data_IF_053418660721
#
_entry.id   IF_053418660721
#
_cell.length_a   1.000
_cell.length_b   1.000
_cell.length_c   1.000
_cell.angle_alpha   90.00
_cell.angle_beta   90.00
_cell.angle_gamma   90.00
#
_symmetry.space_group_name_H-M   'P 1'
#
loop_
_entity.id
_entity.type
_entity.pdbx_description
1 polymer ?
#
# COMPACT_ATOMS: atom_id res chain seq x y z
N UNK A 1 4.62 34.03 13.52
CA UNK A 1 5.75 33.06 13.38
C UNK A 1 5.79 31.15 12.88
N UNK A 2 5.76 31.13 11.41
CA UNK A 2 5.31 29.65 10.72
C UNK A 2 6.40 28.88 11.02
N UNK A 3 6.91 28.41 11.67
CA UNK A 3 7.31 27.68 11.68
C UNK A 3 7.21 26.21 10.02
N UNK A 4 7.93 26.65 8.69
CA UNK A 4 8.88 25.72 8.41
C UNK A 4 9.36 24.88 8.53
N UNK A 5 9.14 23.77 9.44
CA UNK A 5 9.32 22.12 9.59
C UNK A 5 10.19 21.63 7.93
N UNK A 6 11.19 21.98 7.71
CA UNK A 6 11.39 21.39 6.19
C UNK A 6 12.07 19.91 7.19
N UNK A 7 12.10 18.66 6.69
CA UNK A 7 12.36 17.39 7.42
C UNK A 7 13.34 17.63 7.06
N UNK A 8 14.75 16.73 7.64
CA UNK A 8 16.09 16.73 7.60
C UNK A 8 16.13 16.00 6.43
N UNK A 9 17.10 16.67 5.64
CA UNK A 9 17.83 15.93 4.43
C UNK A 9 18.15 14.96 4.26
N UNK A 10 18.40 14.31 5.50
CA UNK A 10 19.43 12.84 5.56
C UNK A 10 17.96 12.21 5.91
N UNK A 11 16.67 12.31 5.99
CA UNK A 11 15.17 11.36 5.95
C UNK A 11 14.82 11.25 4.73
N UNK A 12 15.48 12.21 3.79
CA UNK A 12 14.60 12.64 2.61
C UNK A 12 15.35 11.36 1.06
N UNK A 13 16.81 11.83 1.62
CA UNK A 13 18.06 10.57 0.76
C UNK A 13 17.23 8.57 1.07
N UNK A 14 16.88 8.60 2.45
CA UNK A 14 15.97 7.06 3.04
C UNK A 14 14.81 7.06 2.23
N UNK A 15 14.17 7.80 2.15
CA UNK A 15 12.77 7.47 1.09
C UNK A 15 12.54 7.10 -0.06
N UNK A 16 13.73 7.74 -0.48
CA UNK A 16 13.82 7.11 -2.19
C UNK A 16 14.47 5.20 -2.36
N UNK A 17 14.79 5.32 -1.22
CA UNK A 17 14.63 3.57 -1.21
C UNK A 17 13.87 2.89 -0.98
N UNK A 18 12.79 3.48 -0.53
CA UNK A 18 11.77 2.38 -0.21
C UNK A 18 10.40 2.65 -1.04
N UNK A 19 10.01 1.50 -1.86
CA UNK A 19 9.41 1.26 -3.03
C UNK A 19 7.79 0.44 -2.20
N UNK A 20 7.13 2.02 -2.61
CA UNK A 20 5.83 0.87 -2.19
C UNK A 20 4.76 0.03 -3.25
N UNK A 21 4.39 -0.85 -3.23
CA UNK A 21 3.71 -1.58 -4.31
C UNK A 21 2.15 -1.59 -4.06
N UNK A 22 1.41 -1.19 -5.07
CA UNK A 22 -0.35 -1.42 -4.88
C UNK A 22 -0.11 -2.82 -6.00
N UNK A 23 -0.97 -3.45 -5.17
CA UNK A 23 -1.84 -4.39 -6.05
C UNK A 23 -3.49 -3.50 -6.12
N UNK A 24 -4.41 -3.61 -7.23
CA UNK A 24 -5.47 -3.07 -7.62
C UNK A 24 -4.98 -1.29 -7.80
N UNK A 25 -3.87 -0.86 -8.31
CA UNK A 25 -3.10 0.13 -8.46
C UNK A 25 -4.86 1.19 -9.51
N UNK A 26 -4.71 0.42 -10.54
CA UNK A 26 -6.06 1.13 -11.19
C UNK A 26 -7.58 1.43 -10.81
N UNK A 27 -7.86 0.80 -9.07
CA UNK A 27 -8.65 1.35 -8.86
C UNK A 27 -8.90 2.89 -7.90
N UNK A 28 -10.31 3.56 -7.50
CA UNK A 28 -9.65 4.71 -7.50
C UNK A 28 -9.39 4.81 -5.97
N UNK A 29 -9.28 4.12 -5.04
CA UNK A 29 -8.56 4.32 -4.00
C UNK A 29 -7.02 4.04 -4.26
N UNK A 30 -6.72 2.84 -5.19
CA UNK A 30 -5.54 2.76 -5.38
C UNK A 30 -4.44 3.83 -6.26
N UNK A 31 -5.60 4.60 -7.01
CA UNK A 31 -5.09 5.19 -7.57
C UNK A 31 -4.57 6.93 -6.87
N UNK A 32 -5.47 6.73 -5.66
CA UNK A 32 -5.54 7.89 -4.48
C UNK A 32 -4.11 7.73 -3.87
N UNK A 33 -3.96 6.48 -3.01
CA UNK A 33 -2.84 5.91 -2.45
C UNK A 33 -1.79 6.21 -3.37
N UNK A 34 -1.62 6.04 -4.89
CA UNK A 34 -0.06 6.00 -5.47
C UNK A 34 0.21 7.47 -5.59
N UNK A 35 -0.74 8.21 -5.68
CA UNK A 35 -0.71 9.87 -5.96
C UNK A 35 -0.18 10.95 -4.00
N UNK A 36 -0.96 9.81 -3.11
CA UNK A 36 -0.16 10.45 -1.88
C UNK A 36 1.53 10.39 -1.89
N UNK A 37 1.56 8.71 -1.74
CA UNK A 37 3.20 8.15 -1.70
C UNK A 37 4.32 8.80 -2.66
N UNK A 38 3.73 8.53 -3.91
CA UNK A 38 4.12 9.59 -5.03
C UNK A 38 4.62 11.05 -4.81
N UNK A 39 3.79 11.99 -4.44
CA UNK A 39 3.76 13.17 -3.21
C UNK A 39 4.90 13.04 -2.26
N UNK A 40 4.53 12.07 -1.13
CA UNK A 40 5.89 12.08 -0.52
C UNK A 40 6.95 11.53 -0.96
N UNK A 41 7.25 11.41 -2.02
CA UNK A 41 8.79 11.02 -2.47
C UNK A 41 8.94 9.74 -2.65
N UNK A 42 7.87 8.89 -2.64
CA UNK A 42 8.08 7.16 -2.68
C UNK A 42 8.34 6.55 -4.16
N UNK A 43 9.05 5.70 -4.85
CA UNK A 43 8.72 5.17 -5.74
C UNK A 43 7.30 3.87 -5.58
N UNK A 44 6.80 4.34 -6.60
CA UNK A 44 5.28 3.90 -6.34
C UNK A 44 5.04 2.69 -7.39
N UNK A 45 5.09 1.65 -7.67
CA UNK A 45 5.01 0.04 -8.53
C UNK A 45 3.21 -0.23 -8.61
N UNK A 46 3.02 -0.98 -9.36
CA UNK A 46 1.63 -1.27 -9.73
C UNK A 46 1.03 -2.02 -10.28
N UNK A 47 0.35 -2.92 -10.38
CA UNK A 47 -0.65 -3.79 -10.90
C UNK A 47 -1.85 -3.76 -10.62
N UNK A 48 -2.75 -3.75 -11.76
CA UNK A 48 -3.96 -3.81 -11.79
C UNK A 48 -4.22 -4.49 -13.52
N UNK A 49 -5.23 -5.44 -13.45
CA UNK A 49 -5.34 -5.66 -15.30
C UNK A 49 -5.82 -4.56 -16.14
N UNK A 50 -6.32 -3.31 -15.81
CA UNK A 50 -6.47 -1.93 -16.22
C UNK A 50 -5.61 -1.06 -16.12
N UNK A 51 -3.99 -1.50 -15.89
CA UNK A 51 -3.03 -0.37 -15.32
C UNK A 51 -2.29 -0.93 -16.81
N UNK A 52 -1.58 0.67 -17.47
CA UNK A 52 -1.06 0.40 -18.79
C UNK A 52 0.41 -0.14 -17.99
N UNK A 53 0.91 0.20 -17.05
CA UNK A 53 2.59 -0.73 -16.65
C UNK A 53 2.19 -1.22 -15.76
N UNK A 54 1.31 -2.52 -16.06
CA UNK A 54 1.14 -3.62 -14.85
C UNK A 54 2.50 -4.62 -14.78
N UNK A 55 3.04 -4.44 -13.81
CA UNK A 55 4.25 -5.86 -13.54
C UNK A 55 3.66 -6.82 -13.21
N UNK A 56 2.88 -7.26 -12.57
CA UNK A 56 2.04 -8.13 -12.24
C UNK A 56 2.28 -8.01 -10.78
N UNK A 57 0.90 -8.91 -10.01
CA UNK A 57 1.11 -9.27 -8.55
C UNK A 57 2.91 -9.85 -7.66
N UNK A 58 2.95 -11.10 -8.41
CA UNK A 58 4.14 -11.60 -7.95
C UNK A 58 5.32 -10.74 -8.33
N UNK A 59 5.74 -9.65 -9.30
CA UNK A 59 6.51 -9.10 -9.30
C UNK A 59 6.92 -7.65 -7.86
N UNK A 60 5.51 -7.10 -7.44
CA UNK A 60 5.08 -6.51 -6.71
C UNK A 60 5.73 -6.81 -5.39
N UNK A 61 5.47 -7.93 -5.27
CA UNK A 61 5.61 -8.19 -3.83
C UNK A 61 7.29 -9.07 -3.58
N UNK A 62 7.67 -9.51 -5.12
CA UNK A 62 9.09 -9.49 -4.82
C UNK A 62 10.39 -8.66 -4.93
N UNK A 63 9.63 -7.69 -5.20
CA UNK A 63 10.00 -6.06 -5.52
C UNK A 63 9.71 -4.77 -4.52
N UNK A 64 8.47 -4.37 -4.24
CA UNK A 64 8.05 -3.56 -2.99
C UNK A 64 8.61 -3.88 -1.76
N UNK A 65 9.33 -3.18 -1.14
CA UNK A 65 9.07 -2.98 0.78
C UNK A 65 8.34 -2.74 1.66
N UNK A 66 7.00 -2.20 0.83
CA UNK A 66 5.84 -1.80 1.49
C UNK A 66 4.64 -2.60 0.29
N UNK A 67 3.56 -3.42 0.28
CA UNK A 67 2.60 -3.82 -0.48
C UNK A 67 1.27 -3.28 -0.15
N UNK A 68 0.65 -2.62 -0.59
CA UNK A 68 -0.75 -2.22 -0.43
C UNK A 68 -1.62 -3.23 -1.38
N UNK A 69 -3.21 -3.52 -0.36
CA UNK A 69 -3.66 -4.43 -1.20
C UNK A 69 -5.31 -3.29 -1.49
N UNK A 70 -5.22 -3.17 -2.50
CA UNK A 70 -6.13 -2.26 -2.80
C UNK A 70 -7.66 -2.68 -3.81
N UNK A 71 -7.90 -3.92 -3.71
CA UNK A 71 -8.47 -4.83 -4.77
C UNK A 71 -9.54 -4.90 -4.53
N UNK A 72 -10.94 -5.36 -5.02
CA UNK A 72 -12.08 -5.99 -4.46
C UNK A 72 -12.10 -6.38 -3.28
N UNK A 73 -13.22 -6.25 -2.56
CA UNK A 73 -13.30 -6.87 -1.41
C UNK A 73 -13.42 -8.40 -1.19
N UNK A 74 -14.17 -8.76 -2.29
CA UNK A 74 -14.80 -10.11 -2.24
C UNK A 74 -13.71 -11.12 -2.96
N UNK A 75 -12.48 -10.51 -3.76
CA UNK A 75 -11.50 -11.41 -4.41
C UNK A 75 -10.23 -10.82 -3.30
N UNK A 76 -10.30 -9.69 -2.79
CA UNK A 76 -9.09 -9.84 -1.92
C UNK A 76 -8.52 -10.77 -1.17
N UNK A 77 -9.14 -12.03 -0.19
CA UNK A 77 -8.42 -13.28 -0.06
C UNK A 77 -7.91 -13.90 -0.65
N UNK A 78 -7.90 -14.37 -1.74
CA UNK A 78 -7.46 -15.22 -2.84
C UNK A 78 -6.44 -14.33 -4.13
N UNK A 79 -6.53 -13.15 -4.00
CA UNK A 79 -5.36 -12.22 -4.67
C UNK A 79 -4.31 -12.29 -3.66
N UNK A 80 -4.56 -12.14 -1.94
CA UNK A 80 -3.32 -12.15 -1.24
C UNK A 80 -2.55 -13.17 -1.51
N UNK A 81 -3.57 -14.62 -1.02
CA UNK A 81 -2.69 -16.14 -1.30
C UNK A 81 -2.06 -16.54 -2.12
N UNK A 82 -2.52 -15.70 -3.33
CA UNK A 82 -1.96 -16.34 -4.73
C UNK A 82 -0.31 -15.73 -4.70
N UNK A 83 -0.05 -14.67 -3.76
CA UNK A 83 1.21 -14.12 -3.88
C UNK A 83 2.00 -14.09 -2.03
N UNK A 84 1.18 -14.87 -1.20
CA UNK A 84 2.01 -15.56 -0.61
C UNK A 84 3.45 -16.32 -0.17
N UNK A 85 3.03 -17.34 -1.01
CA UNK A 85 4.33 -17.61 -1.43
C UNK A 85 5.66 -17.13 -1.35
N UNK A 86 5.68 -15.78 -2.40
CA UNK A 86 6.65 -14.63 -2.25
C UNK A 86 6.93 -13.72 -1.65
N UNK A 87 6.07 -13.60 -0.78
CA UNK A 87 6.38 -12.45 0.25
C UNK A 87 7.91 -12.62 0.89
N UNK A 88 8.13 -11.64 1.42
CA UNK A 88 9.57 -11.44 2.00
C UNK A 88 9.46 -11.12 3.52
N UNK A 89 10.75 -11.65 4.04
CA UNK A 89 10.52 -10.85 5.86
C UNK A 89 10.89 -9.79 6.28
N UNK A 90 11.01 -9.30 5.52
CA UNK A 90 11.82 -7.45 5.97
C UNK A 90 10.68 -6.26 4.75
N UNK A 91 9.07 -7.03 4.90
CA UNK A 91 8.28 -6.05 4.17
C UNK A 91 6.85 -6.30 4.86
N UNK A 92 6.29 -5.12 4.33
CA UNK A 92 5.36 -4.57 5.33
C UNK A 92 3.80 -4.75 4.48
N UNK A 93 2.96 -5.57 5.52
CA UNK A 93 1.60 -5.75 4.25
C UNK A 93 0.73 -4.94 4.52
N UNK A 94 0.04 -4.05 4.24
CA UNK A 94 -0.94 -3.21 4.52
C UNK A 94 -2.06 -3.57 3.43
N UNK A 95 -3.53 -3.81 4.47
CA UNK A 95 -4.55 -4.26 3.92
C UNK A 95 -5.80 -2.97 4.36
N UNK A 96 -5.47 -1.87 3.05
CA UNK A 96 -6.90 -0.83 2.95
C UNK A 96 -8.03 -1.29 3.03
N UNK A 97 -8.39 -2.42 3.07
CA UNK A 97 -10.42 -2.89 2.73
C UNK A 97 -10.94 -2.43 3.59
N UNK A 98 -12.14 -2.10 3.35
CA UNK A 98 -13.24 -2.06 4.45
C UNK A 98 -13.70 -3.49 5.39
N UNK A 99 -12.95 -4.26 4.92
CA UNK A 99 -13.80 -5.36 5.77
C UNK A 99 -12.15 -6.64 5.85
N UNK A 100 -12.17 -5.91 7.00
CA UNK A 100 -10.41 -6.89 7.88
C UNK A 100 -10.41 -8.10 8.17
N UNK A 101 -11.66 -9.12 8.20
CA UNK A 101 -11.19 -10.47 9.35
C UNK A 101 -10.48 -11.61 7.85
N UNK A 102 -11.19 -11.16 6.67
CA UNK A 102 -10.43 -12.32 5.44
C UNK A 102 -9.41 -11.82 5.29
N UNK A 103 -9.05 -10.81 4.10
CA UNK A 103 -7.83 -10.03 4.20
C UNK A 103 -6.78 -10.15 4.95
N UNK A 104 -7.01 -10.16 6.60
CA UNK A 104 -5.36 -10.24 7.73
C UNK A 104 -5.91 -11.09 7.78
N UNK A 105 -6.11 -12.06 7.93
CA UNK A 105 -6.42 -13.81 7.83
C UNK A 105 -5.28 -14.04 6.75
N UNK A 106 -5.63 -13.82 5.14
CA UNK A 106 -4.83 -14.36 4.54
C UNK A 106 -3.18 -13.62 4.58
N UNK A 107 -3.28 -12.40 4.77
CA UNK A 107 -1.82 -12.04 4.78
C UNK A 107 -0.82 -12.30 5.81
N UNK A 108 -1.87 -12.72 7.28
CA UNK A 108 -0.95 -13.53 8.26
C UNK A 108 -0.54 -14.76 8.29
N UNK A 109 -0.80 -15.23 6.94
CA UNK A 109 -0.50 -16.97 6.12
C UNK A 109 0.90 -16.54 5.70
N UNK A 110 1.53 -15.25 5.30
CA UNK A 110 2.98 -14.84 5.11
C UNK A 110 4.06 -14.78 5.78
N UNK A 111 5.05 -14.37 5.70
CA UNK A 111 6.29 -13.92 6.37
C UNK A 111 6.93 -12.53 5.98
N UNK A 112 5.77 -11.96 5.97
CA UNK A 112 5.42 -10.14 6.01
C UNK A 112 5.00 -9.85 7.45
N UNK A 113 5.39 -8.40 7.91
CA UNK A 113 4.92 -7.49 8.88
C UNK A 113 3.18 -7.51 8.23
N UNK A 114 2.32 -7.82 8.79
CA UNK A 114 1.13 -7.31 8.82
C UNK A 114 0.43 -6.26 9.57
N UNK A 115 -0.05 -5.35 9.05
CA UNK A 115 -1.13 -4.24 9.49
C UNK A 115 -2.16 -4.04 8.52
N UNK A 116 -2.99 -4.21 9.49
CA UNK A 116 -4.43 -3.98 8.93
C UNK A 116 -5.13 -2.21 9.34
N UNK A 117 -4.90 -1.17 8.28
CA UNK A 117 -5.38 -0.29 8.38
C UNK A 117 -6.61 -0.16 8.00
N UNK A 118 -7.78 0.43 8.29
CA UNK A 118 -8.96 0.95 7.93
C UNK A 118 -9.49 2.51 7.66
N UNK A 119 -8.89 3.01 6.65
CA UNK A 119 -8.42 4.19 6.50
C UNK A 119 -10.10 5.12 5.99
N UNK A 120 -10.55 5.81 6.89
CA UNK A 120 -12.10 6.78 6.96
C UNK A 120 -11.92 7.83 6.40
N UNK A 121 -11.41 7.40 5.11
CA UNK A 121 -11.01 8.83 4.11
C UNK A 121 -11.50 8.12 3.20
N UNK A 122 -12.28 8.72 2.07
CA UNK A 122 -12.73 8.65 0.96
C UNK A 122 -11.67 9.12 0.39
N UNK A 123 -11.44 8.48 -1.12
CA UNK A 123 -10.25 8.72 -2.05
C UNK A 123 -10.85 10.73 -2.94
N UNK A 124 -11.07 11.34 -1.76
CA UNK A 124 -11.37 12.16 -2.79
C UNK A 124 -10.82 13.78 -1.86
N UNK A 125 -10.09 13.57 -1.09
CA UNK A 125 -9.17 14.26 -0.48
C UNK A 125 -7.97 14.53 -0.80
N UNK A 126 -7.23 15.83 -1.33
CA UNK A 126 -5.88 15.73 -1.60
C UNK A 126 -5.14 15.58 -0.67
N UNK A 127 -5.14 15.56 0.33
CA UNK A 127 -4.43 15.21 1.37
C UNK A 127 -4.50 14.07 3.07
N UNK A 128 -3.68 13.79 3.43
CA UNK A 128 -4.02 12.38 4.64
C UNK A 128 -4.46 13.40 6.19
N UNK A 129 -3.92 14.98 5.54
CA UNK A 129 -3.99 15.44 6.79
C UNK A 129 -5.18 15.54 7.60
N UNK A 130 -5.36 15.55 8.87
CA UNK A 130 -6.59 15.70 9.45
C UNK A 130 -7.69 14.21 9.52
N UNK A 131 -7.40 13.28 8.26
CA UNK A 131 -8.12 12.00 8.13
C UNK A 131 -7.97 10.65 9.26
N UNK A 132 -8.70 9.97 9.60
CA UNK A 132 -8.47 9.00 10.74
C UNK A 132 -8.27 7.58 9.94
N UNK A 133 -7.61 7.04 10.66
CA UNK A 133 -7.17 6.09 10.02
C UNK A 133 -6.84 4.65 11.47
N UNK A 134 -8.16 3.47 11.45
CA UNK A 134 -7.99 3.03 12.52
C UNK A 134 -7.02 1.84 12.41
N UNK A 135 -6.24 1.59 13.29
CA UNK A 135 -5.30 0.23 13.28
C UNK A 135 -6.33 -0.99 13.82
N UNK A 136 -5.94 -2.09 13.69
CA UNK A 136 -7.06 -3.41 14.29
C UNK A 136 -5.88 -4.34 14.61
#
# INVERSE_FOLDING_TARGET
MNANINPPTEKVDKLNEITVGIIGIAGGYGQWLARIFSALGYSVIGSDPRHEQNIGNRKIVETANVVLFSVPMDMAPDVIREVVPYARKNQLWLDVTSLKKQPVAAMLESKAEVVGLHPMVAPTVDSWKGQVVKCN
#
